data_IF_969152229788
#
_entry.id   IF_969152229788
#
_cell.length_a   1.000
_cell.length_b   1.000
_cell.length_c   1.000
_cell.angle_alpha   90.00
_cell.angle_beta   90.00
_cell.angle_gamma   90.00
#
_symmetry.space_group_name_H-M   'P 1'
#
loop_
_entity.id
_entity.type
_entity.pdbx_description
1 polymer ?
#
# COMPACT_ATOMS: atom_id res chain seq x y z
N UNK A 1 2.74 10.01 5.96
CA UNK A 1 1.03 10.17 6.08
C UNK A 1 1.15 8.74 7.42
N UNK A 2 1.79 7.53 7.09
CA UNK A 2 2.07 6.42 8.05
C UNK A 2 2.17 6.40 8.83
N UNK A 3 3.15 8.00 9.65
CA UNK A 3 3.50 8.02 10.90
C UNK A 3 2.63 8.72 11.38
N UNK A 4 1.81 9.39 10.71
CA UNK A 4 0.63 10.05 11.55
C UNK A 4 -0.64 9.06 12.27
N UNK A 5 -0.92 8.17 11.52
CA UNK A 5 -1.17 7.21 11.56
C UNK A 5 -0.82 6.10 12.69
N UNK A 6 0.55 6.01 13.12
CA UNK A 6 1.05 5.77 14.40
C UNK A 6 0.89 6.91 15.58
N UNK A 7 0.43 7.93 15.39
CA UNK A 7 0.45 9.23 16.54
C UNK A 7 1.97 9.83 16.66
N UNK A 8 2.37 9.92 15.32
CA UNK A 8 3.52 10.77 15.41
C UNK A 8 3.25 11.96 14.13
N UNK A 9 3.34 13.09 14.82
CA UNK A 9 3.07 14.42 14.15
C UNK A 9 2.20 15.43 14.52
N UNK A 10 1.20 16.15 13.73
CA UNK A 10 0.40 17.59 14.71
C UNK A 10 -0.20 16.97 15.58
N UNK A 11 -0.28 17.68 16.90
CA UNK A 11 -1.11 17.28 17.74
C UNK A 11 -2.74 17.24 17.91
N UNK A 12 -2.86 18.62 17.07
CA UNK A 12 -3.99 18.47 16.48
C UNK A 12 -4.87 17.98 15.55
N UNK A 13 -3.87 17.19 14.76
CA UNK A 13 -4.69 16.29 13.97
C UNK A 13 -4.89 15.08 14.87
N UNK A 14 -3.80 14.48 15.93
CA UNK A 14 -3.67 13.11 16.46
C UNK A 14 -4.87 13.17 17.38
N UNK A 15 -5.45 14.80 17.43
CA UNK A 15 -6.24 14.38 18.82
C UNK A 15 -7.98 14.21 18.10
N UNK A 16 -8.02 14.19 16.45
CA UNK A 16 -9.06 13.42 15.88
C UNK A 16 -8.97 12.31 15.99
N UNK A 17 -7.80 11.73 15.91
CA UNK A 17 -7.78 10.24 15.64
C UNK A 17 -8.51 9.20 16.40
N UNK A 18 -9.41 8.66 16.41
CA UNK A 18 -9.97 7.43 17.28
C UNK A 18 -9.23 5.99 17.70
N UNK A 19 -7.93 5.65 17.25
CA UNK A 19 -7.08 5.39 17.39
C UNK A 19 -5.73 5.50 16.61
N UNK A 20 -4.87 4.65 17.04
CA UNK A 20 -3.77 4.85 16.01
C UNK A 20 -3.04 3.73 15.97
N UNK A 21 -2.64 3.03 14.77
CA UNK A 21 -1.54 1.97 14.54
C UNK A 21 -0.68 1.58 15.05
N UNK A 22 -0.07 0.23 15.40
CA UNK A 22 1.08 0.01 15.51
C UNK A 22 2.21 -0.50 14.17
N UNK A 23 3.46 -0.71 14.33
CA UNK A 23 3.92 -0.77 13.02
C UNK A 23 3.79 -1.98 12.73
N UNK A 24 3.41 -3.11 13.38
CA UNK A 24 2.82 -5.03 13.35
C UNK A 24 1.63 -4.62 12.64
N UNK A 25 0.61 -3.85 12.38
CA UNK A 25 -0.25 -3.75 12.03
C UNK A 25 -0.15 -2.71 10.40
N UNK A 26 0.88 -1.85 10.29
CA UNK A 26 1.16 -2.04 9.12
C UNK A 26 2.21 -2.77 7.94
N UNK A 27 2.12 -2.63 6.84
CA UNK A 27 2.63 -3.41 6.09
C UNK A 27 2.97 -2.52 4.74
N UNK A 28 4.17 -2.15 4.10
CA UNK A 28 4.53 -1.53 2.87
C UNK A 28 4.92 -2.53 1.83
N UNK A 29 4.08 -2.34 0.83
CA UNK A 29 3.85 -3.77 -0.24
C UNK A 29 4.48 -2.75 -1.54
N UNK A 30 4.87 -3.31 -2.73
CA UNK A 30 5.88 -2.89 -3.45
C UNK A 30 7.00 -1.70 -3.24
N UNK A 31 7.30 -1.07 -1.83
CA UNK A 31 7.97 -0.26 -1.78
C UNK A 31 9.58 -0.94 -2.32
N UNK A 32 10.39 -0.16 -3.73
CA UNK A 32 11.45 -0.17 -4.27
C UNK A 32 12.42 0.99 -3.89
N UNK A 33 11.53 1.94 -3.68
CA UNK A 33 13.02 3.49 -2.81
C UNK A 33 12.29 3.84 -2.07
N UNK A 34 13.23 4.94 -1.56
CA UNK A 34 13.08 5.29 0.10
C UNK A 34 13.32 7.01 -0.31
N UNK A 35 13.74 7.15 -1.26
CA UNK A 35 14.16 8.65 -1.83
C UNK A 35 15.51 9.34 -1.05
N UNK A 36 15.46 8.93 0.54
CA UNK A 36 16.53 9.31 1.11
C UNK A 36 16.73 8.21 1.77
N UNK A 37 18.28 8.02 2.47
CA UNK A 37 18.25 7.28 3.48
C UNK A 37 18.25 7.19 4.57
N UNK A 38 17.81 8.35 5.41
CA UNK A 38 17.13 8.59 6.51
C UNK A 38 15.51 8.46 6.76
N UNK A 39 14.64 8.27 5.99
CA UNK A 39 13.81 7.61 5.94
C UNK A 39 13.35 6.45 5.75
N UNK A 40 14.18 5.36 4.86
CA UNK A 40 14.82 4.08 5.46
C UNK A 40 14.98 3.49 6.60
N UNK A 41 15.85 4.32 7.28
CA UNK A 41 16.60 3.88 8.41
C UNK A 41 15.44 4.45 9.36
N UNK A 42 14.48 5.59 9.35
CA UNK A 42 13.28 5.49 10.37
C UNK A 42 12.31 4.66 9.95
N UNK A 43 11.88 4.30 8.83
CA UNK A 43 11.15 2.87 8.92
C UNK A 43 11.20 1.59 9.44
N UNK A 44 13.12 1.79 9.31
CA UNK A 44 13.89 0.27 10.20
C UNK A 44 13.45 0.41 11.63
N UNK A 45 13.91 2.05 12.21
CA UNK A 45 13.60 2.36 13.53
C UNK A 45 12.21 2.33 14.44
N UNK A 46 11.27 2.09 13.48
CA UNK A 46 9.64 1.82 13.65
C UNK A 46 9.23 0.78 13.76
N UNK A 47 10.00 -0.24 13.08
CA UNK A 47 9.91 -1.82 12.46
C UNK A 47 8.51 -2.27 11.60
N UNK A 48 8.59 -1.24 10.89
CA UNK A 48 7.71 -1.53 9.78
C UNK A 48 8.01 -2.23 8.52
N UNK A 49 6.93 -3.20 8.63
CA UNK A 49 7.49 -4.40 7.69
C UNK A 49 7.29 -3.55 5.82
N UNK A 50 8.23 -4.29 4.92
CA UNK A 50 7.52 -3.70 3.77
C UNK A 50 7.71 -5.31 2.77
N UNK A 51 7.79 -5.23 1.46
CA UNK A 51 7.61 -6.21 0.86
C UNK A 51 8.21 -5.57 -0.90
N UNK A 52 8.47 -6.07 -1.45
CA UNK A 52 8.91 -5.10 -2.79
C UNK A 52 8.33 -6.26 -3.70
N UNK A 53 8.34 -5.49 -4.77
CA UNK A 53 7.64 -5.81 -6.48
C UNK A 53 7.97 -7.39 -6.39
N UNK A 54 9.66 -7.34 -6.14
CA UNK A 54 10.05 -9.05 -6.53
C UNK A 54 9.23 -9.93 -5.39
N UNK A 55 8.92 -10.05 -4.13
CA UNK A 55 8.77 -10.56 -3.00
C UNK A 55 6.70 -10.72 -3.72
N UNK A 56 5.99 -10.14 -4.37
CA UNK A 56 5.19 -10.22 -4.36
C UNK A 56 4.68 -10.64 -6.06
N UNK A 57 5.60 -10.69 -6.74
CA UNK A 57 5.24 -10.96 -8.33
C UNK A 57 5.03 -12.07 -8.71
N UNK A 58 5.22 -13.37 -8.09
CA UNK A 58 4.50 -14.61 -8.05
C UNK A 58 2.85 -14.91 -7.86
N UNK A 59 3.05 -14.86 -6.51
CA UNK A 59 2.09 -14.86 -5.59
C UNK A 59 2.27 -13.85 -4.25
N UNK A 60 1.44 -14.20 -3.39
CA UNK A 60 0.29 -13.32 -2.63
C UNK A 60 1.32 -13.78 -1.02
N UNK A 61 1.85 -14.91 -1.22
CA UNK A 61 1.91 -15.76 0.72
C UNK A 61 2.50 -15.25 1.38
N UNK A 62 3.48 -14.01 1.27
CA UNK A 62 4.10 -13.20 2.29
C UNK A 62 2.77 -12.38 2.50
N UNK A 63 2.39 -11.79 1.99
CA UNK A 63 1.21 -11.07 2.20
C UNK A 63 -0.07 -12.14 3.04
N UNK A 64 -0.30 -12.71 2.53
CA UNK A 64 -1.43 -13.97 3.45
C UNK A 64 -0.72 -14.17 4.79
N UNK A 65 0.43 -14.10 4.68
CA UNK A 65 0.99 -15.14 5.98
C UNK A 65 1.10 -13.59 7.34
N UNK A 66 1.40 -12.39 6.52
CA UNK A 66 1.63 -11.20 7.45
C UNK A 66 0.05 -10.93 7.96
N UNK A 67 -0.74 -10.86 7.37
CA UNK A 67 -2.22 -11.03 7.53
C UNK A 67 -2.39 -12.09 8.50
N UNK A 68 -2.40 -12.82 8.71
CA UNK A 68 -2.74 -14.16 9.84
C UNK A 68 -1.93 -13.56 10.79
N UNK A 69 -1.02 -13.30 10.72
CA UNK A 69 0.17 -12.81 12.11
C UNK A 69 -0.25 -11.48 12.57
N UNK A 70 -1.26 -10.31 11.80
CA UNK A 70 -1.54 -9.06 12.19
C UNK A 70 -2.33 -9.01 12.98
N UNK A 71 -3.31 -10.01 13.12
CA UNK A 71 -4.49 -10.05 14.48
C UNK A 71 -5.57 -9.04 14.16
N UNK A 72 -5.92 -8.56 13.47
CA UNK A 72 -6.66 -7.71 12.65
C UNK A 72 -7.65 -8.74 11.89
N UNK A 73 -8.76 -8.35 11.98
CA UNK A 73 -9.74 -9.15 11.17
C UNK A 73 -10.21 -8.23 9.96
N UNK A 74 -10.21 -6.69 9.91
CA UNK A 74 -10.20 -5.73 9.20
C UNK A 74 -8.89 -5.25 8.18
N UNK A 75 -9.26 -4.48 7.60
CA UNK A 75 -7.82 -3.75 6.13
C UNK A 75 -8.55 -3.10 6.01
N UNK A 76 -7.62 -1.89 5.92
CA UNK A 76 -7.96 -0.77 4.51
C UNK A 76 -6.82 -0.71 3.82
N UNK A 77 -7.07 -0.87 2.73
CA UNK A 77 -5.81 -0.63 1.84
C UNK A 77 -5.41 1.05 1.38
N UNK A 78 -4.37 1.60 1.39
CA UNK A 78 -3.94 2.90 0.30
C UNK A 78 -3.79 2.47 -0.69
N UNK A 79 -4.09 2.66 -2.10
CA UNK A 79 -3.25 2.55 -2.97
C UNK A 79 -2.34 3.22 -3.83
N UNK A 80 -1.16 3.61 -3.78
CA UNK A 80 -0.35 5.10 -4.31
C UNK A 80 -0.33 4.34 -5.61
N UNK A 81 -0.72 5.32 -7.00
CA UNK A 81 -0.56 4.61 -7.95
C UNK A 81 0.89 4.44 -8.57
N UNK A 82 1.67 4.97 -7.84
CA UNK A 82 3.38 5.09 -8.41
C UNK A 82 3.62 3.22 -7.85
N UNK A 83 3.40 2.59 -7.48
CA UNK A 83 3.58 1.62 -7.43
C UNK A 83 4.15 0.62 -8.59
N UNK A 84 3.07 1.22 -9.73
CA UNK A 84 2.86 0.60 -10.94
C UNK A 84 3.39 1.92 -11.78
N UNK A 85 4.90 2.16 -12.48
CA UNK A 85 5.72 2.62 -13.10
C UNK A 85 5.79 2.34 -14.58
N UNK A 86 5.55 1.19 -14.83
CA UNK A 86 6.24 0.76 -15.95
C UNK A 86 5.02 0.64 -17.06
N UNK A 87 3.55 0.46 -16.54
CA UNK A 87 2.33 0.27 -17.51
C UNK A 87 1.29 1.25 -17.44
N UNK A 88 1.15 1.91 -16.28
CA UNK A 88 0.62 3.12 -16.06
C UNK A 88 1.90 4.34 -15.79
N UNK A 89 1.15 5.08 -16.26
CA UNK A 89 2.32 6.41 -15.80
C UNK A 89 1.05 7.34 -14.86
N UNK A 90 0.89 6.36 -14.28
CA UNK A 90 -0.03 7.25 -13.31
C UNK A 90 0.47 8.38 -12.10
N UNK A 91 1.49 8.68 -12.07
CA UNK A 91 2.21 9.46 -11.41
C UNK A 91 3.57 9.84 -11.84
N UNK A 92 4.00 11.27 -11.03
CA UNK A 92 5.83 12.12 -11.24
C UNK A 92 6.58 11.37 -10.82
N UNK A 93 7.57 10.81 -11.28
CA UNK A 93 8.82 10.31 -10.73
C UNK A 93 8.81 9.03 -10.88
N UNK A 94 8.45 8.13 -11.23
CA UNK A 94 8.23 7.01 -11.31
C UNK A 94 9.63 6.33 -11.38
N UNK A 95 10.12 5.27 -10.40
CA UNK A 95 10.86 4.44 -10.33
C UNK A 95 10.76 3.42 -11.22
N UNK A 96 11.77 2.61 -11.96
CA UNK A 96 11.56 1.54 -12.97
C UNK A 96 11.14 0.07 -11.70
N UNK A 97 10.73 -1.29 -12.30
CA UNK A 97 10.83 -2.00 -11.81
C UNK A 97 9.65 -2.60 -10.77
N UNK A 98 8.48 -1.26 -10.92
CA UNK A 98 7.03 -1.53 -10.16
C UNK A 98 6.33 -2.60 -9.97
N UNK A 99 5.54 -3.06 -9.33
CA UNK A 99 4.40 -3.90 -9.63
C UNK A 99 3.49 -3.82 -11.44
N UNK A 100 3.54 -5.18 -11.52
CA UNK A 100 2.32 -4.99 -12.80
C UNK A 100 0.42 -4.93 -12.27
N UNK A 101 0.09 -4.68 -13.20
CA UNK A 101 -1.19 -4.23 -13.20
C UNK A 101 -2.22 -5.52 -12.65
N UNK A 102 -1.52 -6.91 -13.04
CA UNK A 102 -2.18 -8.19 -12.67
C UNK A 102 -1.52 -8.25 -11.54
N UNK A 103 -0.37 -8.24 -11.21
CA UNK A 103 0.17 -8.14 -9.70
C UNK A 103 -0.37 -7.26 -8.88
N UNK A 104 -0.80 -6.14 -8.68
CA UNK A 104 -1.97 -5.57 -8.16
C UNK A 104 -3.20 -5.68 -7.82
N UNK A 105 -3.75 -6.28 -8.80
CA UNK A 105 -5.34 -6.59 -9.24
C UNK A 105 -5.34 -8.14 -8.26
N UNK A 106 -4.34 -8.85 -8.31
CA UNK A 106 -4.01 -10.17 -7.73
C UNK A 106 -4.27 -9.57 -5.93
N UNK A 107 -3.13 -9.36 -6.01
CA UNK A 107 -2.88 -8.77 -4.21
C UNK A 107 -4.14 -8.71 -4.11
N UNK A 108 -4.69 -7.03 -4.34
CA UNK A 108 -6.01 -6.72 -3.74
C UNK A 108 -6.94 -7.59 -3.28
N UNK A 109 -7.21 -8.89 -4.47
CA UNK A 109 -8.52 -9.56 -4.51
C UNK A 109 -7.95 -10.74 -3.50
N UNK A 110 -6.47 -11.06 -3.08
CA UNK A 110 -6.02 -12.22 -2.28
C UNK A 110 -5.96 -11.21 -0.92
N UNK A 111 -5.78 -10.19 -0.59
CA UNK A 111 -6.15 -9.48 0.94
C UNK A 111 -7.50 -9.21 1.05
N UNK A 112 -8.50 -9.04 0.29
CA UNK A 112 -9.97 -9.16 0.36
C UNK A 112 -10.77 -10.20 0.61
N UNK A 113 -9.71 -12.01 0.09
CA UNK A 113 -10.52 -12.60 0.00
C UNK A 113 -9.75 -13.70 1.75
N UNK A 114 -8.81 -13.33 2.21
CA UNK A 114 -8.37 -13.31 3.46
C UNK A 114 -9.06 -12.61 4.66
N UNK A 115 -9.41 -10.91 4.24
CA UNK A 115 -9.47 -10.30 5.82
C UNK A 115 -11.09 -9.61 4.84
N UNK A 116 -11.73 -9.05 5.84
CA UNK A 116 -12.52 -7.77 5.19
C UNK A 116 -12.34 -6.41 5.31
N UNK A 117 -12.08 -5.89 4.14
CA UNK A 117 -11.34 -5.00 3.40
C UNK A 117 -12.59 -3.97 3.71
N UNK A 118 -12.94 -2.59 4.31
CA UNK A 118 -13.52 -1.85 4.74
C UNK A 118 -12.98 -0.71 4.52
N UNK A 119 -12.09 -0.52 3.60
CA UNK A 119 -11.56 1.13 2.90
C UNK A 119 -10.27 0.88 1.68
N UNK A 120 -10.93 1.52 0.77
CA UNK A 120 -9.88 1.49 -0.33
C UNK A 120 -9.52 3.14 -0.60
N UNK A 121 -8.21 3.85 -0.26
CA UNK A 121 -7.93 5.19 -0.98
C UNK A 121 -6.96 5.02 -1.77
N UNK A 122 -6.79 5.60 -2.92
CA UNK A 122 -6.37 6.26 -3.90
C UNK A 122 -5.59 7.18 -4.20
N UNK A 123 -4.10 7.00 -4.66
CA UNK A 123 -3.65 8.45 -4.40
C UNK A 123 -2.61 8.19 -6.21
N UNK A 124 -2.42 9.77 -6.20
CA UNK A 124 -1.28 10.09 -7.75
C UNK A 124 -2.10 9.39 -8.85
N UNK A 125 -3.52 9.78 -9.00
CA UNK A 125 -3.95 9.36 -10.76
C UNK A 125 -4.00 10.50 -11.87
N UNK A 126 -3.12 9.98 -12.95
CA UNK A 126 -2.75 10.82 -13.87
C UNK A 126 -4.03 11.17 -14.78
N UNK A 127 -4.65 12.37 -14.91
CA UNK A 127 -5.74 12.38 -15.78
C UNK A 127 -5.32 11.92 -17.38
N UNK A 128 -4.28 11.35 -17.75
CA UNK A 128 -3.90 10.95 -19.31
C UNK A 128 -4.35 8.99 -19.27
N UNK A 129 -3.96 8.83 -18.27
CA UNK A 129 -4.59 7.40 -17.91
C UNK A 129 -5.84 6.77 -17.33
N UNK A 130 -6.49 8.16 -18.15
CA UNK A 130 -8.53 7.46 -17.13
C UNK A 130 -8.67 6.66 -17.65
N UNK A 131 -8.62 6.14 -19.04
CA UNK A 131 -9.11 4.79 -19.48
C UNK A 131 -8.73 3.51 -18.35
N UNK A 132 -7.13 3.45 -18.54
CA UNK A 132 -6.43 2.58 -17.95
C UNK A 132 -7.08 2.66 -16.16
N UNK A 133 -6.49 3.58 -15.95
CA UNK A 133 -7.21 3.41 -14.64
C UNK A 133 -8.94 2.96 -14.58
N UNK A 134 -9.68 3.68 -14.76
CA UNK A 134 -11.31 3.22 -14.93
C UNK A 134 -11.32 1.43 -15.29
N UNK A 135 -10.79 0.86 -15.97
CA UNK A 135 -10.27 -0.76 -16.24
C UNK A 135 -9.70 -1.76 -15.71
N UNK A 136 -9.00 -1.12 -14.46
CA UNK A 136 -8.12 -1.50 -13.29
C UNK A 136 -9.38 -1.47 -12.32
N UNK A 137 -9.85 -0.37 -11.81
CA UNK A 137 -10.87 0.24 -10.85
C UNK A 137 -11.69 -0.57 -11.20
N UNK A 138 -12.35 -1.07 -11.97
CA UNK A 138 -13.45 -2.34 -12.20
C UNK A 138 -13.32 -3.61 -11.70
N UNK A 139 -11.74 -3.86 -11.71
CA UNK A 139 -11.35 -5.18 -10.97
C UNK A 139 -11.24 -4.91 -9.67
N UNK A 140 -11.21 -4.33 -8.85
CA UNK A 140 -10.27 -3.89 -7.46
C UNK A 140 -11.66 -4.47 -6.78
N UNK A 141 -11.06 -4.98 -5.54
CA UNK A 141 -12.61 -5.63 -4.88
C UNK A 141 -13.04 -4.14 -4.02
N UNK A 142 -14.45 -3.53 -3.67
CA UNK A 142 -14.89 -2.67 -2.99
C UNK A 142 -15.45 -1.65 -4.18
N UNK A 143 -15.02 -1.75 -5.63
CA UNK A 143 -15.29 -1.04 -6.15
C UNK A 143 -16.22 -1.67 -7.62
#
# INVERSE_FOLDING_TARGET
AVTACMGYGDTKILAELPTRFTPSNILLVGLRNWEREEIKERQKQYGIKHLTPKDVAQNSDAIKTWLKSCGASKVVIHFDMDVDPAEIIAAVGTDPDGMKMEEIIRVMKDIAAEKELVGLTIAEPMPRTAIRIKNMLHQLPLL
#
